data_IF_366688316264
#
_entry.id   IF_366688316264
#
_cell.length_a   1.000
_cell.length_b   1.000
_cell.length_c   1.000
_cell.angle_alpha   90.00
_cell.angle_beta   90.00
_cell.angle_gamma   90.00
#
_symmetry.space_group_name_H-M   'P 1'
#
loop_
_entity.id
_entity.type
_entity.pdbx_description
1 polymer ?
#
# COMPACT_ATOMS: atom_id res chain seq x y z
N UNK A 1 -19.34 -1.01 4.22
CA UNK A 1 -19.10 0.58 3.94
C UNK A 1 -18.27 0.49 2.67
N UNK A 2 -18.70 1.53 1.71
CA UNK A 2 -18.14 2.25 0.89
C UNK A 2 -17.35 3.03 0.68
N UNK A 3 -15.76 3.11 0.14
CA UNK A 3 -14.89 4.04 0.58
C UNK A 3 -15.29 4.93 -0.63
N UNK A 4 -15.29 6.13 -0.23
CA UNK A 4 -15.83 7.61 -1.54
C UNK A 4 -14.35 8.41 -1.65
N UNK A 5 -13.89 9.17 -2.54
CA UNK A 5 -13.07 9.94 -2.69
C UNK A 5 -13.65 11.08 -2.01
N UNK A 6 -13.01 12.05 -1.55
CA UNK A 6 -13.13 12.89 -0.60
C UNK A 6 -13.17 12.96 0.65
N UNK A 7 -13.96 11.30 1.45
CA UNK A 7 -13.66 10.90 2.55
C UNK A 7 -12.91 10.50 3.25
N UNK A 8 -13.38 10.37 4.78
CA UNK A 8 -11.64 9.78 5.17
C UNK A 8 -12.16 8.50 5.33
N UNK A 9 -10.88 8.17 4.89
CA UNK A 9 -10.66 6.59 5.57
C UNK A 9 -10.59 6.08 6.48
N UNK A 10 -11.18 4.73 6.98
CA UNK A 10 -10.89 4.00 8.09
C UNK A 10 -9.19 3.96 8.67
N UNK A 11 -9.04 4.20 10.09
CA UNK A 11 -8.10 4.50 10.61
C UNK A 11 -7.77 3.11 10.88
N UNK A 12 -6.40 2.27 10.68
CA UNK A 12 -6.01 1.54 11.51
C UNK A 12 -4.76 1.40 12.24
N UNK A 13 -4.33 0.14 12.52
CA UNK A 13 -2.74 -0.08 13.55
C UNK A 13 -2.35 -1.91 13.22
N UNK A 14 -1.32 -1.77 12.54
CA UNK A 14 -0.60 -2.59 12.13
C UNK A 14 0.46 -3.19 12.65
N UNK A 15 1.12 -4.56 12.48
CA UNK A 15 2.48 -4.27 12.95
C UNK A 15 3.42 -4.72 11.50
N UNK A 16 4.23 -3.57 11.82
CA UNK A 16 5.26 -2.96 10.60
C UNK A 16 6.55 -4.57 10.43
N UNK A 17 7.28 -4.75 9.26
CA UNK A 17 8.35 -5.57 9.27
C UNK A 17 9.76 -5.19 10.17
N UNK A 18 9.31 -4.23 11.18
CA UNK A 18 10.45 -3.92 12.46
C UNK A 18 9.61 -4.09 13.67
N UNK A 19 8.15 -4.97 13.60
CA UNK A 19 8.06 -5.66 14.77
C UNK A 19 7.56 -4.51 15.76
N UNK A 20 7.09 -3.07 15.28
CA UNK A 20 6.78 -2.29 15.94
C UNK A 20 5.59 -1.93 15.67
N UNK A 21 4.25 -1.11 16.22
CA UNK A 21 2.73 -1.11 15.48
C UNK A 21 2.92 0.33 14.50
N UNK A 22 1.83 -0.10 13.87
CA UNK A 22 2.28 1.47 12.97
C UNK A 22 0.19 1.71 12.70
N UNK A 23 0.10 3.14 13.44
CA UNK A 23 -1.35 3.48 13.43
C UNK A 23 -1.27 4.29 12.54
N UNK A 24 -1.82 4.45 11.11
CA UNK A 24 -2.02 5.66 9.87
C UNK A 24 -2.61 6.83 10.76
N UNK A 25 -3.08 7.33 11.51
CA UNK A 25 -3.63 8.68 11.67
C UNK A 25 -2.14 9.14 12.81
N UNK A 26 -1.42 8.62 12.94
CA UNK A 26 0.30 8.83 14.19
C UNK A 26 0.85 9.07 12.95
N UNK A 27 1.26 8.23 12.26
CA UNK A 27 2.33 8.03 10.91
C UNK A 27 2.31 8.89 10.18
N UNK A 28 1.24 9.33 9.28
CA UNK A 28 0.63 9.88 7.87
C UNK A 28 0.89 11.61 8.35
N UNK A 29 2.48 12.00 7.52
CA UNK A 29 2.95 13.67 7.58
C UNK A 29 2.29 14.29 6.33
N UNK A 30 2.60 13.86 5.33
CA UNK A 30 1.71 14.25 4.15
C UNK A 30 0.82 13.40 3.13
N UNK A 31 1.35 12.81 2.31
CA UNK A 31 0.28 12.19 1.47
C UNK A 31 1.05 10.66 1.46
N UNK A 32 0.37 9.11 1.68
CA UNK A 32 0.33 7.95 2.04
C UNK A 32 -0.15 7.53 0.61
N UNK A 33 0.52 6.43 0.23
CA UNK A 33 -0.04 5.78 -1.03
C UNK A 33 -0.02 4.05 -0.21
N UNK A 34 -1.04 3.82 -0.05
CA UNK A 34 -1.30 2.53 0.31
C UNK A 34 -1.30 1.40 -0.90
N UNK A 35 -0.77 0.26 -0.31
CA UNK A 35 -0.39 -0.89 -1.62
C UNK A 35 -0.97 -1.75 -1.09
N UNK A 36 -2.08 -2.67 -1.24
CA UNK A 36 -2.92 -3.80 -0.44
C UNK A 36 -2.00 -4.96 -1.55
N UNK A 37 -1.64 -5.95 -1.79
CA UNK A 37 -1.27 -6.70 -2.16
C UNK A 37 -1.02 -8.29 -1.71
N UNK A 38 -1.53 -9.35 -2.60
CA UNK A 38 -1.60 -10.88 -2.21
C UNK A 38 -0.47 -11.63 -1.49
N UNK A 39 0.94 -11.07 -1.42
CA UNK A 39 1.92 -11.66 -0.89
C UNK A 39 3.12 -11.47 -0.95
N UNK A 40 4.07 -11.39 -0.53
CA UNK A 40 5.54 -11.07 -0.95
C UNK A 40 5.97 -12.22 -1.62
N UNK A 41 6.90 -11.96 -2.68
CA UNK A 41 7.68 -13.07 -2.86
C UNK A 41 7.27 -13.45 -4.33
N UNK A 42 5.64 -13.07 -4.74
CA UNK A 42 5.06 -13.57 -5.58
C UNK A 42 5.83 -12.57 -6.66
N UNK A 43 5.86 -13.04 -7.71
CA UNK A 43 6.45 -12.28 -9.07
C UNK A 43 5.61 -10.71 -9.63
N UNK A 44 4.56 -10.95 -9.59
CA UNK A 44 3.63 -9.56 -9.74
C UNK A 44 4.22 -8.53 -8.91
N UNK A 45 4.18 -8.60 -7.46
CA UNK A 45 4.20 -8.17 -6.05
C UNK A 45 5.76 -7.56 -6.27
N UNK A 46 6.45 -8.80 -6.55
CA UNK A 46 8.39 -8.29 -6.57
C UNK A 46 8.47 -7.50 -7.73
N UNK A 47 7.85 -7.40 -8.50
CA UNK A 47 7.94 -6.83 -9.84
C UNK A 47 7.13 -5.06 -9.68
N UNK A 48 6.15 -5.36 -8.86
CA UNK A 48 5.29 -3.89 -8.14
C UNK A 48 6.32 -3.12 -7.31
N UNK A 49 6.67 -3.68 -6.08
CA UNK A 49 7.47 -3.32 -5.71
C UNK A 49 9.33 -3.03 -6.32
N UNK A 50 10.15 -3.51 -6.73
CA UNK A 50 11.06 -3.05 -7.68
C UNK A 50 10.64 -2.01 -8.82
N UNK A 51 9.72 -1.93 -9.35
CA UNK A 51 9.06 -0.33 -9.82
C UNK A 51 8.75 0.71 -8.67
N UNK A 52 8.74 0.30 -8.11
CA UNK A 52 8.58 1.88 -7.01
C UNK A 52 9.61 2.12 -6.51
N UNK A 53 10.65 1.14 -6.12
CA UNK A 53 11.91 1.27 -5.66
C UNK A 53 12.78 1.80 -6.73
N UNK A 54 12.69 1.64 -7.84
CA UNK A 54 13.44 2.67 -9.01
C UNK A 54 13.11 3.63 -9.37
N UNK A 55 11.84 4.47 -9.05
CA UNK A 55 11.22 5.17 -9.26
C UNK A 55 10.76 5.86 -7.64
N UNK A 56 11.47 5.60 -6.71
CA UNK A 56 11.67 6.18 -5.22
C UNK A 56 11.91 7.89 -4.96
N UNK A 57 12.41 8.10 -5.85
CA UNK A 57 13.00 9.73 -5.95
C UNK A 57 11.74 10.28 -6.51
N UNK A 58 11.18 10.04 -7.42
CA UNK A 58 10.03 10.85 -7.94
C UNK A 58 8.88 10.70 -6.87
N UNK A 59 8.52 9.94 -6.42
CA UNK A 59 7.41 9.96 -4.67
C UNK A 59 8.02 10.57 -3.82
N UNK A 60 9.03 10.42 -3.44
CA UNK A 60 9.59 11.58 -2.25
C UNK A 60 9.45 12.94 -2.69
N UNK A 61 9.90 13.38 -4.37
CA UNK A 61 9.82 15.08 -4.64
C UNK A 61 8.00 15.15 -4.91
N UNK A 62 7.11 14.14 -4.69
CA UNK A 62 5.69 14.28 -4.42
C UNK A 62 5.20 14.29 -2.87
N UNK A 63 6.10 13.89 -2.13
CA UNK A 63 5.81 13.82 -0.70
C UNK A 63 4.45 13.07 -0.23
N UNK A 64 4.70 11.49 -1.29
CA UNK A 64 4.52 10.40 -0.94
C UNK A 64 5.17 9.43 -0.44
N UNK A 65 4.87 8.79 0.88
CA UNK A 65 5.21 8.05 1.16
C UNK A 65 4.29 6.36 0.75
N UNK A 66 5.43 5.32 0.44
CA UNK A 66 4.64 4.36 -0.09
C UNK A 66 4.83 3.16 1.00
N UNK A 67 3.64 2.63 1.38
CA UNK A 67 2.97 1.33 3.05
C UNK A 67 2.77 0.41 1.86
N UNK A 68 3.32 -1.01 2.06
CA UNK A 68 2.59 -2.24 1.47
C UNK A 68 1.47 -2.87 2.43
N UNK A 69 0.57 -3.11 2.31
CA UNK A 69 -0.12 -4.56 3.06
C UNK A 69 -0.44 -5.47 2.56
N UNK A 70 0.14 -6.70 3.40
CA UNK A 70 -0.05 -7.92 2.73
C UNK A 70 -0.41 -8.38 3.91
N UNK A 71 -1.02 -10.21 4.07
CA UNK A 71 -0.94 -10.61 5.29
C UNK A 71 0.26 -11.39 5.81
N UNK A 72 1.59 -11.69 5.06
CA UNK A 72 2.94 -11.84 5.80
C UNK A 72 3.03 -11.26 6.73
N UNK A 73 3.91 -11.99 7.58
CA UNK A 73 4.22 -11.87 8.63
C UNK A 73 5.64 -11.10 8.39
N UNK A 74 5.82 -10.63 9.73
CA UNK A 74 7.58 -9.48 10.14
C UNK A 74 8.17 -10.16 9.46
N UNK A 75 8.63 -11.26 9.82
CA UNK A 75 9.53 -12.30 9.21
C UNK A 75 9.82 -12.04 7.75
N UNK A 76 9.10 -12.34 7.11
CA UNK A 76 8.42 -13.37 5.51
C UNK A 76 8.58 -11.02 4.87
N UNK A 77 8.02 -10.66 5.25
CA UNK A 77 8.40 -8.76 5.28
C UNK A 77 10.14 -9.01 5.07
N UNK A 78 10.89 -9.12 6.37
CA UNK A 78 12.21 -8.76 6.59
C UNK A 78 13.12 -9.57 5.36
N UNK A 79 12.51 -10.32 4.90
CA UNK A 79 13.10 -11.39 4.31
C UNK A 79 12.74 -11.04 2.51
N UNK A 80 11.98 -10.82 2.07
CA UNK A 80 11.52 -10.09 0.73
C UNK A 80 11.73 -8.83 0.77
N UNK A 81 12.36 -7.69 1.82
CA UNK A 81 12.88 -6.51 1.63
C UNK A 81 14.37 -6.47 1.28
N UNK A 82 14.63 -7.96 2.34
CA UNK A 82 16.27 -7.80 1.99
C UNK A 82 16.74 -8.16 0.51
N UNK A 83 16.19 -9.16 0.33
CA UNK A 83 16.50 -9.61 -0.85
C UNK A 83 15.87 -9.16 -2.32
N UNK A 84 15.21 -8.28 -2.02
CA UNK A 84 14.80 -7.43 -2.85
C UNK A 84 15.00 -5.46 -2.57
N UNK A 85 15.85 -5.61 -2.07
CA UNK A 85 16.62 -4.01 -1.52
C UNK A 85 15.00 -3.31 -1.49
N UNK A 86 13.99 -3.57 -0.79
CA UNK A 86 12.78 -2.70 -0.71
C UNK A 86 13.14 -2.13 0.65
N UNK A 87 12.86 -0.26 0.14
CA UNK A 87 13.34 0.54 1.22
C UNK A 87 11.53 0.96 1.61
N UNK A 88 10.58 0.54 1.30
CA UNK A 88 9.21 0.58 2.01
C UNK A 88 8.79 -0.44 3.35
N UNK A 89 7.82 0.42 4.06
CA UNK A 89 7.28 0.07 5.38
C UNK A 89 6.31 -1.12 4.50
N UNK A 90 6.70 -2.55 4.71
CA UNK A 90 5.15 -3.62 5.28
C UNK A 90 4.87 -3.86 6.53
N UNK A 91 3.32 -3.62 5.79
CA UNK A 91 2.34 -3.92 7.50
C UNK A 91 1.43 -5.46 7.55
N UNK A 92 1.43 -5.86 7.94
CA UNK A 92 0.73 -7.00 8.49
C UNK A 92 -0.31 -7.30 8.43
N UNK A 93 -1.54 -7.75 7.58
CA UNK A 93 -2.90 -7.83 8.03
C UNK A 93 -3.32 -8.90 7.68
N UNK A 94 -3.00 -9.60 9.39
CA UNK A 94 -3.15 -11.26 9.10
C UNK A 94 -4.39 -11.73 8.82
N UNK A 95 -5.34 -11.17 9.37
CA UNK A 95 -6.81 -11.41 9.01
C UNK A 95 -7.50 -10.90 7.89
N UNK A 96 -6.96 -10.23 6.95
CA UNK A 96 -7.51 -9.47 6.35
C UNK A 96 -8.26 -8.37 6.24
N UNK A 97 -8.67 -8.28 8.06
CA UNK A 97 -9.42 -7.34 8.24
C UNK A 97 -9.10 -5.61 7.80
N UNK A 98 -8.27 -5.42 7.81
CA UNK A 98 -7.74 -3.57 7.05
C UNK A 98 -8.15 -3.91 5.43
N UNK A 99 -8.02 -4.91 4.81
CA UNK A 99 -8.18 -4.96 3.38
C UNK A 99 -9.53 -5.26 3.41
N UNK A 100 -10.37 -5.75 4.07
CA UNK A 100 -11.89 -5.57 4.33
C UNK A 100 -12.56 -4.46 4.41
N UNK A 101 -12.08 -3.35 5.61
CA UNK A 101 -12.23 -2.45 5.87
C UNK A 101 -12.28 -1.17 4.60
N UNK A 102 -11.14 -1.68 4.08
CA UNK A 102 -10.75 -0.83 2.55
C UNK A 102 -11.33 -1.34 1.55
N UNK A 103 -12.14 -2.53 1.67
CA UNK A 103 -12.80 -3.08 0.08
C UNK A 103 -12.07 -3.70 -0.43
N UNK A 104 -11.04 -4.56 -0.20
CA UNK A 104 -10.11 -4.58 -0.81
C UNK A 104 -9.29 -6.34 -0.27
N UNK A 105 -10.64 -6.81 -0.17
CA UNK A 105 -10.65 -8.30 0.59
C UNK A 105 -11.44 -9.35 -0.75
N UNK A 106 -10.96 -10.43 -1.23
CA UNK A 106 -11.43 -11.62 -1.66
C UNK A 106 -11.97 -12.25 -1.59
N UNK A 107 -12.58 -13.22 -2.19
CA UNK A 107 -12.82 -14.60 -2.14
C UNK A 107 -11.13 -15.37 -1.81
N UNK A 108 -10.41 -15.15 -2.69
CA UNK A 108 -8.90 -15.63 -2.34
C UNK A 108 -8.13 -15.33 -1.21
N UNK A 109 -8.51 -14.19 -0.35
CA UNK A 109 -7.45 -13.44 0.32
C UNK A 109 -7.60 -11.75 -0.25
N UNK A 110 -6.49 -11.27 0.08
CA UNK A 110 -5.93 -9.70 -0.09
C UNK A 110 -5.96 -9.35 -1.62
N UNK A 111 -7.11 -8.53 -2.07
CA UNK A 111 -6.82 -7.73 -3.75
C UNK A 111 -5.51 -6.95 -3.73
N UNK A 112 -4.78 -7.02 -4.76
CA UNK A 112 -4.37 -5.68 -5.24
C UNK A 112 -4.82 -4.48 -5.70
N UNK A 113 -4.49 -3.62 -4.64
CA UNK A 113 -5.43 -1.99 -4.90
C UNK A 113 -4.44 -0.73 -4.51
N UNK A 114 -4.85 -0.06 -4.49
CA UNK A 114 -3.94 1.64 -4.38
C UNK A 114 -4.76 2.18 -3.62
N UNK A 115 -4.52 3.11 -3.14
CA UNK A 115 -5.10 4.21 -1.77
C UNK A 115 -4.18 5.06 -1.55
N UNK A 116 -4.81 6.22 -2.50
CA UNK A 116 -4.07 7.76 -2.48
C UNK A 116 -4.68 8.54 -1.06
N UNK A 117 -4.01 8.90 -0.14
CA UNK A 117 -4.70 9.14 1.32
C UNK A 117 -3.72 10.49 1.69
N UNK A 118 -4.05 11.64 2.27
CA UNK A 118 -3.95 13.26 2.20
C UNK A 118 -3.43 12.99 3.58
N UNK A 119 -2.80 13.82 4.22
CA UNK A 119 -2.57 14.39 5.85
C UNK A 119 -3.97 14.63 6.48
N UNK A 120 -4.52 14.76 6.07
CA UNK A 120 -6.37 14.49 6.80
C UNK A 120 -7.19 13.54 6.76
N UNK A 121 -6.59 12.10 6.36
CA UNK A 121 -7.08 10.93 5.94
C UNK A 121 -8.08 10.56 5.16
N UNK A 122 -8.27 11.79 4.45
CA UNK A 122 -9.10 11.71 3.10
C UNK A 122 -8.39 11.03 2.02
N UNK A 123 -9.36 10.13 1.58
CA UNK A 123 -8.97 9.67 -0.04
C UNK A 123 -9.12 10.45 -1.10
N UNK A 124 -7.79 10.99 -1.95
CA UNK A 124 -7.78 11.34 -2.90
C UNK A 124 -7.85 10.21 -4.06
N UNK A 125 -7.75 9.57 -4.07
CA UNK A 125 -7.90 8.07 -5.42
C UNK A 125 -7.48 6.79 -4.58
N UNK A 126 -8.30 6.23 -5.50
CA UNK A 126 -8.38 4.68 -5.63
C UNK A 126 -8.61 3.85 -6.66
N UNK A 127 -7.42 2.28 -6.63
CA UNK A 127 -7.73 1.67 -7.50
C UNK A 127 -7.68 -0.07 -7.13
N UNK A 128 -8.61 -0.50 -7.49
CA UNK A 128 -8.68 -2.33 -6.80
C UNK A 128 -8.91 -2.82 -8.46
N UNK A 129 -7.75 -3.82 -8.25
CA UNK A 129 -7.82 -4.58 -9.33
C UNK A 129 -8.88 -5.90 -9.55
N UNK A 130 -9.48 -6.07 -10.11
CA UNK A 130 -10.77 -7.34 -10.33
C UNK A 130 -9.17 -8.79 -10.79
N UNK A 131 -8.06 -8.64 -11.25
CA UNK A 131 -7.65 -9.98 -11.38
C UNK A 131 -6.21 -9.41 -11.04
N UNK A 132 -5.45 -10.02 -10.02
CA UNK A 132 -4.18 -9.65 -9.64
C UNK A 132 -3.11 -10.21 -10.11
N UNK A 133 -3.10 -10.52 -11.28
CA UNK A 133 -2.13 -10.47 -12.42
C UNK A 133 -1.63 -9.20 -13.08
N UNK A 134 -2.78 -7.99 -13.17
CA UNK A 134 -2.57 -7.18 -13.22
C UNK A 134 -2.58 -5.76 -12.14
N UNK A 135 -1.59 -5.00 -12.49
CA UNK A 135 -1.54 -3.28 -11.67
C UNK A 135 -0.81 -2.24 -12.24
N UNK A 136 -1.11 -0.83 -11.86
CA UNK A 136 -0.75 -0.11 -12.25
C UNK A 136 1.03 -0.02 -12.05
N UNK A 137 2.06 0.67 -12.72
CA UNK A 137 3.36 0.98 -12.94
C UNK A 137 3.08 2.12 -12.15
N UNK A 138 4.45 2.39 -12.02
CA UNK A 138 4.70 3.83 -11.20
C UNK A 138 4.74 5.01 -12.06
N UNK A 139 5.06 4.94 -13.32
CA UNK A 139 4.54 6.34 -14.26
C UNK A 139 3.17 6.61 -14.45
N UNK A 140 2.06 5.78 -14.57
CA UNK A 140 0.87 6.01 -14.29
C UNK A 140 0.44 6.21 -12.98
N UNK A 141 1.08 5.43 -11.77
CA UNK A 141 0.36 6.44 -10.11
C UNK A 141 0.88 7.35 -10.02
N UNK A 142 2.23 8.17 -10.77
CA UNK A 142 2.77 9.20 -10.13
C UNK A 142 2.15 10.13 -10.92
N UNK A 143 1.59 9.83 -12.12
CA UNK A 143 0.48 10.94 -12.87
C UNK A 143 -0.69 10.84 -12.18
N UNK A 144 -1.14 10.05 -11.64
CA UNK A 144 -2.80 9.54 -10.70
C UNK A 144 -2.56 10.93 -9.92
N UNK A 145 -1.27 10.90 -9.01
CA UNK A 145 -0.91 11.61 -7.60
C UNK A 145 -0.76 12.77 -7.87
N UNK A 146 -0.15 13.69 -9.20
CA UNK A 146 -0.10 14.58 -9.49
C UNK A 146 -1.47 15.18 -9.66
N UNK A 147 -2.52 14.22 -10.37
CA UNK A 147 -3.70 14.94 -10.48
C UNK A 147 -4.69 14.86 -9.66
N UNK A 148 -4.70 14.07 -8.94
CA UNK A 148 -5.21 14.29 -7.52
C UNK A 148 -4.71 14.44 -6.24
N UNK A 149 -3.88 15.01 -5.87
CA UNK A 149 -3.01 15.92 -4.90
C UNK A 149 -3.80 17.19 -4.71
#
# INVERSE_FOLDING_TARGET
MSLKVGKAVPDFSLVADNGKPYKLSNKIKNKVLLVFYPGDGTPVCTNQFADFRNNEEKFKKLDVEIIGISSNDSKYHQSFKKEHNIPFTLLTDEKGQVASDYNCLGMFGIKRGIFLVDNKMQLKYSHIESVSIFRRNSDEIIDLIKKYS
#
